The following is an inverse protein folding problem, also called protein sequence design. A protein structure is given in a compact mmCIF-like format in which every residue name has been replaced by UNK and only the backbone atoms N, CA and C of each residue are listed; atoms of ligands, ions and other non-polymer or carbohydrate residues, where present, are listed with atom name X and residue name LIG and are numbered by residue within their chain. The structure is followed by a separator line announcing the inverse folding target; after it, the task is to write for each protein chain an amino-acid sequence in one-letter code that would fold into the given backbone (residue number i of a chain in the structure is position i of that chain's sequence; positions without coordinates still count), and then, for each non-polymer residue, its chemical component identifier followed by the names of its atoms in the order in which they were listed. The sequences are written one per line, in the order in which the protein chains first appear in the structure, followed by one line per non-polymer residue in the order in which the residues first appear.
data_IF_119097355428
#
_entry.id   IF_119097355428
#
_cell.length_a   1.000
_cell.length_b   1.000
_cell.length_c   1.000
_cell.angle_alpha   90.00
_cell.angle_beta   90.00
_cell.angle_gamma   90.00
#
_symmetry.space_group_name_H-M   'P 1'
#
loop_
_entity.id
_entity.type
_entity.pdbx_description
1 polymer ?
#
# COMPACT_ATOMS: atom_id res chain seq x y z
N UNK A 1 13.11 -6.04 10.37
CA UNK A 1 11.52 -5.44 10.23
C UNK A 1 10.68 -6.24 9.32
N UNK A 2 9.80 -6.34 9.78
CA UNK A 2 8.59 -7.14 8.61
C UNK A 2 7.39 -6.06 8.96
N UNK A 3 6.60 -6.63 8.12
CA UNK A 3 4.97 -6.37 8.84
C UNK A 3 4.22 -7.76 8.11
N UNK A 4 3.06 -8.09 8.69
CA UNK A 4 2.22 -9.02 8.23
C UNK A 4 0.75 -8.34 8.04
N UNK A 5 -0.10 -8.80 7.28
CA UNK A 5 -1.58 -9.03 7.09
C UNK A 5 -1.97 -10.61 6.89
N UNK A 6 -3.22 -10.73 6.61
CA UNK A 6 -3.71 -11.43 5.81
C UNK A 6 -4.79 -11.87 4.63
N UNK A 7 -4.28 -12.79 3.65
CA UNK A 7 -5.24 -13.01 2.52
C UNK A 7 -6.37 -13.67 2.97
N UNK A 8 -7.42 -13.58 2.28
CA UNK A 8 -8.62 -14.54 2.01
C UNK A 8 -9.22 -14.33 0.71
N UNK A 9 -9.72 -15.69 0.09
CA UNK A 9 -10.15 -16.07 -1.37
C UNK A 9 -11.23 -15.66 -1.26
N UNK A 10 -11.67 -15.32 -2.06
CA UNK A 10 -13.19 -14.74 -2.59
C UNK A 10 -13.65 -13.72 -3.93
N UNK A 11 -14.41 -14.22 -4.37
CA UNK A 11 -14.43 -12.97 -5.54
C UNK A 11 -14.68 -12.03 -5.52
N UNK A 12 -14.71 -11.42 -6.41
CA UNK A 12 -14.85 -9.60 -5.88
C UNK A 12 -15.96 -9.34 -7.57
N UNK A 13 -17.29 -9.23 -6.96
CA UNK A 13 -18.24 -9.26 -7.64
C UNK A 13 -18.50 -7.34 -8.25
N UNK A 14 -18.12 -6.68 -7.37
CA UNK A 14 -17.78 -5.35 -7.15
C UNK A 14 -16.80 -4.86 -9.00
N UNK A 15 -15.89 -5.99 -8.63
CA UNK A 15 -14.67 -5.65 -9.87
C UNK A 15 -15.13 -6.31 -10.50
N UNK A 16 -15.45 -7.52 -10.89
CA UNK A 16 -15.30 -8.52 -11.77
C UNK A 16 -14.19 -9.47 -11.77
N UNK A 17 -14.50 -10.34 -12.61
CA UNK A 17 -13.81 -12.08 -12.54
C UNK A 17 -12.23 -12.01 -12.57
N UNK A 18 -11.40 -10.95 -13.27
CA UNK A 18 -10.26 -10.58 -13.08
C UNK A 18 -9.53 -10.04 -12.12
N UNK A 19 -10.25 -9.63 -10.73
CA UNK A 19 -9.65 -9.17 -9.43
C UNK A 19 -10.32 -10.18 -8.17
N UNK A 20 -10.80 -11.95 -8.36
CA UNK A 20 -10.95 -12.61 -7.34
C UNK A 20 -10.15 -13.28 -7.50
N UNK A 21 -9.88 -14.08 -6.53
CA UNK A 21 -8.71 -15.15 -6.23
C UNK A 21 -8.40 -14.34 -4.30
N UNK A 22 -7.30 -14.31 -4.08
CA UNK A 22 -6.22 -13.83 -2.85
C UNK A 22 -6.93 -12.26 -2.39
N UNK A 23 -7.67 -11.89 -1.94
CA UNK A 23 -7.66 -10.62 -1.12
C UNK A 23 -6.92 -9.78 0.04
N UNK A 24 -5.97 -9.22 0.12
CA UNK A 24 -5.70 -8.62 1.62
C UNK A 24 -6.50 -8.15 2.21
N UNK A 25 -6.17 -8.40 4.09
CA UNK A 25 -6.73 -7.28 4.39
C UNK A 25 -5.53 -7.73 5.91
N UNK A 26 -5.55 -6.19 6.40
CA UNK A 26 -4.64 -5.64 7.08
C UNK A 26 -5.70 -5.40 8.31
N UNK A 27 -5.54 -6.01 9.88
CA UNK A 27 -6.29 -5.30 10.41
C UNK A 27 -5.30 -4.37 11.87
N UNK A 28 -4.24 -4.30 11.31
CA UNK A 28 -3.18 -3.21 11.73
C UNK A 28 -3.68 -1.95 11.51
N UNK A 29 -3.78 -1.23 12.45
CA UNK A 29 -4.13 0.39 12.30
C UNK A 29 -3.09 1.40 11.78
N UNK A 30 -2.74 1.24 11.08
CA UNK A 30 -1.83 2.03 9.95
C UNK A 30 -2.39 3.74 9.79
N UNK A 31 -2.98 3.23 9.09
CA UNK A 31 -3.77 4.14 7.65
C UNK A 31 -5.37 4.54 7.95
N UNK A 32 -5.77 5.71 8.43
CA UNK A 32 -7.56 5.48 7.92
C UNK A 32 -8.20 5.77 6.60
N UNK A 33 -8.96 4.82 6.72
CA UNK A 33 -9.68 4.34 5.47
C UNK A 33 -10.20 5.23 4.67
N UNK A 34 -11.28 5.51 3.56
CA UNK A 34 -12.10 6.70 2.79
C UNK A 34 -13.06 7.26 3.97
N UNK A 35 -13.29 6.36 4.57
CA UNK A 35 -14.85 6.53 5.78
C UNK A 35 -13.70 7.12 7.17
N UNK A 36 -12.46 7.28 7.31
CA UNK A 36 -12.22 7.43 8.38
C UNK A 36 -11.87 6.45 9.46
N UNK A 37 -11.84 5.55 9.31
CA UNK A 37 -11.94 4.32 10.36
C UNK A 37 -10.61 3.65 10.06
N UNK A 38 -10.29 2.96 11.00
CA UNK A 38 -8.77 1.91 10.80
C UNK A 38 -9.51 0.81 10.29
N UNK A 39 -8.92 0.39 9.16
CA UNK A 39 -8.95 -0.65 8.32
C UNK A 39 -8.44 -0.66 7.20
N UNK A 40 -8.22 -1.60 6.25
CA UNK A 40 -7.66 -1.94 4.97
C UNK A 40 -8.44 -2.98 4.23
N UNK A 41 -8.69 -2.96 3.09
CA UNK A 41 -9.27 -4.29 2.16
C UNK A 41 -10.29 -4.64 2.57
N UNK A 42 -10.62 -5.48 2.06
CA UNK A 42 -10.51 -6.49 1.21
C UNK A 42 -9.96 -5.69 -0.27
N UNK A 43 -8.62 -5.73 -0.29
CA UNK A 43 -7.44 -5.30 -1.50
C UNK A 43 -7.41 -6.76 -2.88
N UNK A 44 -7.58 -6.59 -3.45
CA UNK A 44 -7.49 -7.23 -4.69
C UNK A 44 -5.73 -7.33 -4.78
N UNK A 45 -5.21 -8.59 -4.46
CA UNK A 45 -3.33 -8.81 -4.64
C UNK A 45 -3.82 -8.55 -6.28
N UNK A 46 -4.30 -8.88 -7.23
CA UNK A 46 -4.07 -8.71 -8.65
C UNK A 46 -4.18 -7.00 -8.70
N UNK A 47 -4.80 -6.57 -8.27
CA UNK A 47 -4.56 -5.38 -8.77
C UNK A 47 -3.62 -4.51 -8.06
N UNK A 48 -2.96 -5.01 -6.74
CA UNK A 48 -1.84 -4.64 -6.34
C UNK A 48 -0.81 -4.66 -7.42
N UNK A 49 -0.93 -5.94 -7.79
CA UNK A 49 0.51 -6.20 -8.68
C UNK A 49 -0.04 -5.70 -10.21
N UNK A 50 -1.22 -5.05 -10.13
CA UNK A 50 -1.23 -4.29 -11.67
C UNK A 50 -1.14 -3.14 -11.32
N UNK A 51 -0.66 -2.44 -10.11
CA UNK A 51 -0.52 -1.19 -9.83
C UNK A 51 -2.06 -0.48 -10.22
N UNK A 52 -2.76 -0.81 -10.20
CA UNK A 52 -4.46 -0.62 -10.16
C UNK A 52 -4.80 0.16 -9.02
N UNK A 53 -4.15 1.25 -8.60
CA UNK A 53 -4.07 2.12 -6.98
C UNK A 53 -5.53 2.49 -6.78
N UNK A 54 -6.51 2.59 -7.68
CA UNK A 54 -7.61 3.26 -7.71
C UNK A 54 -8.57 2.38 -7.25
N UNK A 55 -8.14 1.07 -7.46
CA UNK A 55 -9.19 0.12 -6.95
C UNK A 55 -9.48 -0.08 -5.84
N UNK A 56 -10.91 -0.15 -5.21
CA UNK A 56 -10.94 -0.53 -3.40
C UNK A 56 -10.52 -1.84 -3.22
N UNK A 57 -10.81 -1.95 -2.54
CA UNK A 57 -10.60 -0.80 -1.03
C UNK A 57 -8.96 -0.69 -0.82
N UNK A 58 -8.62 0.64 -0.61
CA UNK A 58 -7.08 0.44 0.61
C UNK A 58 -6.13 0.31 -0.55
N UNK A 59 -6.31 0.00 -1.98
CA UNK A 59 -5.50 -0.72 -3.18
C UNK A 59 -4.13 0.27 -2.98
N UNK A 60 -4.12 1.76 -3.05
CA UNK A 60 -3.12 2.35 -2.65
C UNK A 60 -2.12 2.45 -1.83
N UNK A 61 -2.80 2.35 -1.01
CA UNK A 61 -2.18 2.22 0.75
C UNK A 61 -1.06 0.70 0.65
N UNK A 62 -1.59 -0.33 0.36
CA UNK A 62 -1.55 -2.00 0.56
C UNK A 62 -0.17 -1.47 -0.62
N UNK A 63 -0.47 -1.25 -2.39
CA UNK A 63 0.61 -0.90 -3.11
C UNK A 63 1.72 -0.17 -2.54
N UNK A 64 1.73 0.81 -1.80
CA UNK A 64 2.64 1.67 -0.94
C UNK A 64 3.92 1.05 -0.56
N UNK A 65 3.22 -0.26 0.23
CA UNK A 65 3.34 -0.82 1.92
C UNK A 65 4.47 -2.08 1.16
N UNK A 66 4.57 -2.26 -0.31
CA UNK A 66 5.15 -3.15 -1.23
C UNK A 66 6.03 -2.66 -2.35
N UNK A 67 5.74 -1.59 -2.58
CA UNK A 67 6.37 -1.23 -3.72
C UNK A 67 6.87 0.58 -3.43
N UNK A 68 6.80 1.08 -2.42
CA UNK A 68 7.10 2.27 -1.91
C UNK A 68 8.90 2.70 -2.09
N UNK A 69 9.59 3.66 -2.49
CA UNK A 69 10.82 4.12 -2.76
C UNK A 69 10.94 4.60 -1.53
N UNK A 70 12.60 4.03 -1.51
CA UNK A 70 12.97 4.70 -0.13
C UNK A 70 13.91 5.98 -0.77
N UNK A 71 13.69 7.28 -0.06
CA UNK A 71 14.63 8.11 -0.61
C UNK A 71 15.14 8.58 0.79
N UNK A 72 16.51 8.50 0.56
CA UNK A 72 17.64 8.88 1.62
C UNK A 72 17.88 10.54 1.64
N UNK A 73 17.49 11.56 2.30
CA UNK A 73 17.61 12.82 2.57
C UNK A 73 18.68 13.12 3.57
N UNK A 74 19.34 14.21 3.67
CA UNK A 74 20.50 14.98 4.52
C UNK A 74 20.02 15.65 5.27
N UNK A 75 19.93 16.11 6.58
CA UNK A 75 19.42 17.13 6.73
C UNK A 75 20.29 18.13 7.55
N UNK A 76 20.83 19.39 7.57
CA UNK A 76 21.87 20.17 7.73
C UNK A 76 21.05 21.15 9.05
N UNK A 77 19.59 21.29 9.43
CA UNK A 77 18.93 21.96 9.87
C UNK A 77 17.95 23.36 9.25
N UNK A 78 17.04 23.62 10.29
CA UNK A 78 16.19 24.36 9.48
C UNK A 78 15.95 25.65 8.54
N UNK A 79 16.97 25.94 8.48
CA UNK A 79 17.55 27.22 7.34
C UNK A 79 17.75 26.29 6.30
N UNK A 80 18.52 25.47 6.21
CA UNK A 80 19.54 24.97 5.29
C UNK A 80 18.02 24.01 4.59
N UNK A 81 18.65 23.81 2.95
CA UNK A 81 17.89 23.03 2.13
C UNK A 81 18.29 21.68 2.32
N UNK A 82 16.73 20.82 2.39
CA UNK A 82 17.14 19.21 2.16
C UNK A 82 18.04 18.67 1.54
N UNK A 83 18.86 18.23 1.04
CA UNK A 83 19.83 17.55 0.42
C UNK A 83 19.74 15.70 -0.21
N UNK A 84 18.96 15.65 -1.52
CA UNK A 84 18.68 14.37 -1.30
C UNK A 84 20.36 13.65 -1.63
N UNK A 85 20.25 12.07 -1.03
CA UNK A 85 21.93 11.41 -0.71
C UNK A 85 21.76 10.35 -1.97
N UNK A 86 20.45 9.26 -2.22
CA UNK A 86 20.44 8.21 -2.59
C UNK A 86 18.75 8.02 -2.70
N UNK A 87 18.05 7.40 -3.45
CA UNK A 87 17.36 6.91 -3.91
C UNK A 87 17.20 5.13 -4.40
N UNK A 88 16.02 4.59 -3.45
CA UNK A 88 16.26 2.71 -3.63
C UNK A 88 15.31 2.99 -4.14
N UNK A 89 14.87 1.88 -4.94
CA UNK A 89 13.66 2.12 -5.90
C UNK A 89 13.49 0.43 -6.19
N UNK A 90 14.13 -0.50 -5.84
CA UNK A 90 14.35 -1.85 -5.81
C UNK A 90 13.98 -2.71 -4.93
N UNK A 91 14.17 -2.21 -3.63
CA UNK A 91 13.85 -2.98 -2.48
C UNK A 91 14.68 -3.22 -1.24
#
# INVERSE_FOLDING_TARGET
NFHVWDEVWMKRYDLGPDYAGWQAIDATPQELSEDRTYKCGPASVAAVKRGEIQSPYDNGFLFAEVNADKVFWRYNGPTQPLKLIRKDIYG
#
